data_IF_598230194276
#
_entry.id   IF_598230194276
#
_cell.length_a   1.000
_cell.length_b   1.000
_cell.length_c   1.000
_cell.angle_alpha   90.00
_cell.angle_beta   90.00
_cell.angle_gamma   90.00
#
_symmetry.space_group_name_H-M   'P 1'
#
loop_
_entity.id
_entity.type
_entity.pdbx_description
1 polymer ?
#
# COMPACT_ATOMS: atom_id res chain seq x y z
N UNK A 1 21.70 30.94 13.52
CA UNK A 1 21.76 29.60 12.82
C UNK A 1 23.19 28.68 13.12
N UNK A 2 23.40 28.31 14.13
CA UNK A 2 24.83 27.46 14.35
C UNK A 2 25.46 26.41 14.29
N UNK A 3 26.77 26.31 13.73
CA UNK A 3 26.92 25.33 12.98
C UNK A 3 26.87 23.59 13.30
N UNK A 4 26.22 22.90 14.06
CA UNK A 4 26.04 21.90 14.85
C UNK A 4 24.74 20.95 14.33
N UNK A 5 23.95 21.81 13.65
CA UNK A 5 22.90 20.64 12.87
C UNK A 5 24.06 19.82 11.70
N UNK A 6 24.95 20.13 11.75
CA UNK A 6 25.43 19.62 10.73
C UNK A 6 25.81 18.17 10.86
N UNK A 7 26.32 17.33 11.68
CA UNK A 7 26.49 15.95 12.13
C UNK A 7 25.70 14.75 12.22
N UNK A 8 24.76 15.27 13.48
CA UNK A 8 23.70 14.46 13.82
C UNK A 8 22.04 15.51 13.83
N UNK A 9 21.74 16.59 13.14
CA UNK A 9 20.50 17.54 12.62
C UNK A 9 19.86 16.73 11.51
N UNK A 10 18.77 15.33 11.90
CA UNK A 10 17.84 15.44 11.04
C UNK A 10 17.19 15.93 11.41
N UNK A 11 16.82 17.38 10.48
CA UNK A 11 15.63 18.69 10.96
C UNK A 11 14.43 17.76 10.65
N UNK A 12 13.47 17.82 11.96
CA UNK A 12 12.29 16.62 11.61
C UNK A 12 11.36 17.53 10.78
N UNK A 13 11.05 17.09 9.13
CA UNK A 13 10.58 17.66 7.82
C UNK A 13 9.30 18.17 8.21
N UNK A 14 8.23 17.77 9.77
CA UNK A 14 7.05 18.10 9.79
C UNK A 14 7.11 19.57 11.08
N UNK A 15 6.13 20.38 9.83
CA UNK A 15 6.15 21.74 10.76
C UNK A 15 4.84 21.76 10.98
N UNK A 16 4.35 23.37 11.18
CA UNK A 16 2.90 23.46 11.33
C UNK A 16 2.14 23.83 9.97
N UNK A 17 2.98 24.48 8.99
CA UNK A 17 2.90 24.19 7.35
C UNK A 17 2.65 23.16 7.01
N UNK A 18 3.71 22.37 6.93
CA UNK A 18 3.94 21.15 6.36
C UNK A 18 3.54 19.67 7.40
N UNK A 19 2.13 19.62 8.39
CA UNK A 19 1.93 18.35 9.61
C UNK A 19 2.37 17.22 8.83
N UNK A 20 2.40 16.82 7.46
CA UNK A 20 2.39 15.47 6.48
C UNK A 20 3.72 15.59 5.93
N UNK A 21 5.04 16.61 6.06
CA UNK A 21 5.65 15.86 5.41
C UNK A 21 6.87 15.14 5.97
N UNK A 22 6.41 13.87 5.04
CA UNK A 22 7.39 12.47 4.61
C UNK A 22 8.78 12.67 4.60
N UNK A 23 10.05 12.38 4.70
CA UNK A 23 11.44 11.92 4.35
C UNK A 23 10.79 10.78 3.06
N UNK A 24 12.12 10.80 2.13
CA UNK A 24 12.20 9.91 1.40
C UNK A 24 12.15 8.54 1.64
N UNK A 25 13.00 7.80 2.85
CA UNK A 25 12.94 6.77 3.79
C UNK A 25 11.47 6.34 4.50
N UNK A 26 11.17 7.37 5.04
CA UNK A 26 9.57 7.15 5.37
C UNK A 26 8.36 6.94 4.47
N UNK A 27 8.82 7.04 3.13
CA UNK A 27 8.04 6.77 2.03
C UNK A 27 7.78 5.09 1.28
N UNK A 28 9.12 4.88 1.21
CA UNK A 28 9.84 3.96 0.71
C UNK A 28 9.71 2.73 1.86
N UNK A 29 9.70 3.11 2.99
CA UNK A 29 8.80 1.93 3.99
C UNK A 29 7.48 1.91 3.93
N UNK A 30 6.78 2.95 3.55
CA UNK A 30 5.42 2.84 3.32
C UNK A 30 4.91 1.82 2.08
N UNK A 31 5.82 1.82 1.34
CA UNK A 31 5.88 1.44 -0.19
C UNK A 31 6.49 -0.80 0.29
N UNK A 32 7.17 -0.45 0.68
CA UNK A 32 7.52 -1.57 1.79
C UNK A 32 6.32 -2.49 1.74
N UNK A 33 5.71 -1.84 3.44
CA UNK A 33 4.72 -2.06 4.27
C UNK A 33 3.63 -2.53 3.24
N UNK A 34 3.33 -1.63 2.60
CA UNK A 34 2.14 -1.73 1.12
C UNK A 34 2.39 -3.41 0.41
N UNK A 35 3.48 -3.53 -0.31
CA UNK A 35 3.93 -4.56 -0.86
C UNK A 35 4.02 -5.51 -0.12
N UNK A 36 4.87 -5.57 0.76
CA UNK A 36 4.38 -7.12 1.74
C UNK A 36 3.22 -7.48 2.44
N UNK A 37 2.28 -6.44 3.06
CA UNK A 37 0.79 -6.56 3.30
C UNK A 37 0.23 -7.61 2.00
N UNK A 38 0.45 -6.75 0.94
CA UNK A 38 -0.19 -7.64 -0.21
C UNK A 38 0.10 -8.72 -0.62
N UNK A 39 1.27 -9.17 -0.63
CA UNK A 39 1.33 -10.85 -0.91
C UNK A 39 0.24 -11.78 -0.10
N UNK A 40 0.53 -12.05 0.89
CA UNK A 40 -0.15 -13.14 1.96
C UNK A 40 -1.91 -12.77 1.69
N UNK A 41 -2.26 -11.02 1.53
CA UNK A 41 -3.76 -10.83 0.93
C UNK A 41 -3.98 -11.83 -0.01
N UNK A 42 -3.43 -11.40 -1.61
CA UNK A 42 -3.19 -11.47 -2.66
C UNK A 42 -3.04 -13.37 -2.79
N UNK A 43 -2.21 -13.76 -2.34
CA UNK A 43 -2.61 -15.84 -1.94
C UNK A 43 -3.32 -15.96 -1.62
N UNK A 44 -4.53 -15.10 -0.55
CA UNK A 44 -5.57 -16.07 -0.07
C UNK A 44 -6.72 -15.90 -1.30
N UNK A 45 -6.61 -14.88 -1.83
CA UNK A 45 -7.56 -13.95 -2.57
C UNK A 45 -7.53 -15.40 -3.64
N UNK A 46 -6.48 -15.15 -4.66
CA UNK A 46 -6.44 -16.34 -5.61
C UNK A 46 -6.09 -17.70 -4.86
N UNK A 47 -6.35 -17.88 -4.29
CA UNK A 47 -6.58 -19.72 -3.30
C UNK A 47 -7.97 -20.08 -3.36
N UNK A 48 -8.73 -19.08 -2.31
CA UNK A 48 -10.40 -18.97 -1.92
C UNK A 48 -10.99 -18.88 -3.25
N UNK A 49 -10.20 -17.99 -4.44
CA UNK A 49 -11.11 -17.46 -5.42
C UNK A 49 -10.86 -19.03 -6.57
N UNK A 50 -9.82 -19.96 -6.01
CA UNK A 50 -9.68 -20.83 -7.48
C UNK A 50 -10.32 -22.44 -6.90
N UNK A 51 -10.29 -22.26 -5.18
CA UNK A 51 -11.05 -23.01 -4.72
C UNK A 51 -12.23 -22.99 -5.43
N UNK A 52 -13.42 -22.40 -4.41
CA UNK A 52 -14.44 -21.84 -4.48
C UNK A 52 -15.18 -21.76 -6.34
N UNK A 53 -14.27 -21.39 -7.19
CA UNK A 53 -14.95 -21.43 -8.31
C UNK A 53 -14.71 -22.44 -9.14
N UNK A 54 -14.32 -23.64 -9.31
CA UNK A 54 -13.79 -25.06 -9.51
C UNK A 54 -14.87 -25.92 -9.54
N UNK A 55 -15.60 -26.18 -10.53
CA UNK A 55 -16.31 -27.27 -10.32
C UNK A 55 -15.92 -28.73 -10.29
N UNK A 56 -14.66 -28.55 -11.05
CA UNK A 56 -14.07 -29.69 -11.19
C UNK A 56 -13.38 -30.79 -9.52
N UNK A 57 -13.69 -30.01 -8.45
CA UNK A 57 -13.52 -30.72 -7.28
C UNK A 57 -14.69 -30.83 -6.51
N UNK A 58 -15.07 -31.83 -6.23
CA UNK A 58 -16.27 -32.07 -5.97
C UNK A 58 -16.18 -32.48 -4.38
N UNK A 59 -14.84 -33.38 -3.97
CA UNK A 59 -14.91 -34.54 -2.66
C UNK A 59 -13.81 -34.34 -2.35
N UNK A 60 -12.90 -33.34 -1.84
CA UNK A 60 -11.73 -33.35 -1.19
C UNK A 60 -10.38 -31.89 -1.35
N UNK A 61 -10.78 -31.40 -2.53
CA UNK A 61 -9.50 -30.68 -3.10
C UNK A 61 -9.38 -29.10 -2.52
N UNK A 62 -10.08 -29.05 -1.72
CA UNK A 62 -9.95 -27.74 -1.30
C UNK A 62 -8.70 -27.27 -0.68
N UNK A 63 -7.95 -28.10 0.02
CA UNK A 63 -6.48 -27.50 0.21
C UNK A 63 -5.99 -27.69 -0.71
N UNK A 64 -5.70 -28.51 -1.59
CA UNK A 64 -4.72 -28.70 -3.33
C UNK A 64 -4.76 -27.70 -3.72
N UNK A 65 -6.52 -27.12 -4.52
CA UNK A 65 -6.59 -25.66 -5.05
C UNK A 65 -5.75 -24.56 -4.14
N UNK A 66 -6.47 -24.40 -2.32
CA UNK A 66 -5.42 -23.37 -1.85
C UNK A 66 -3.85 -22.89 -1.99
N UNK A 67 -3.36 -24.11 -1.99
CA UNK A 67 -1.93 -24.83 -2.17
C UNK A 67 -1.51 -23.94 -3.59
N UNK A 68 -2.30 -25.23 -4.61
CA UNK A 68 -1.85 -24.65 -5.71
C UNK A 68 -2.14 -22.70 -6.34
N UNK A 69 -3.18 -22.56 -6.11
CA UNK A 69 -3.46 -20.62 -6.18
C UNK A 69 -2.11 -20.03 -5.30
N UNK A 70 -2.09 -20.28 -3.99
CA UNK A 70 -0.61 -19.52 -3.37
C UNK A 70 0.64 -19.67 -3.91
N UNK A 71 1.02 -21.02 -4.97
CA UNK A 71 2.03 -21.01 -5.40
C UNK A 71 1.91 -20.35 -6.91
N UNK A 72 0.85 -20.53 -7.68
CA UNK A 72 0.73 -19.71 -8.85
C UNK A 72 0.91 -18.42 -7.89
N UNK A 73 0.17 -17.66 -7.17
CA UNK A 73 0.88 -15.97 -6.72
C UNK A 73 1.96 -16.12 -6.41
N UNK A 74 2.52 -16.57 -6.11
CA UNK A 74 4.51 -16.94 -5.96
C UNK A 74 5.09 -16.67 -6.80
N UNK A 75 4.76 -17.12 -8.12
CA UNK A 75 5.48 -16.61 -9.21
C UNK A 75 5.17 -15.57 -9.92
N UNK A 76 3.63 -15.80 -10.30
CA UNK A 76 2.65 -14.86 -11.09
C UNK A 76 2.60 -13.44 -10.32
N UNK A 77 2.17 -12.93 -9.52
CA UNK A 77 1.60 -12.95 -8.60
C UNK A 77 2.54 -11.50 -7.99
N UNK A 78 3.53 -12.22 -7.37
CA UNK A 78 5.23 -11.29 -6.87
C UNK A 78 5.51 -10.70 -7.80
N UNK A 79 5.43 -10.89 -8.99
CA UNK A 79 6.18 -9.68 -10.14
C UNK A 79 5.55 -9.23 -10.74
N UNK A 80 3.73 -9.11 -11.15
CA UNK A 80 2.93 -8.40 -11.62
C UNK A 80 2.71 -7.40 -10.22
N UNK A 81 2.55 -7.46 -9.20
CA UNK A 81 2.67 -6.80 -7.74
C UNK A 81 3.96 -5.81 -7.64
N UNK A 82 5.21 -6.66 -8.32
CA UNK A 82 6.25 -6.25 -8.25
C UNK A 82 6.26 -5.04 -9.03
N UNK A 83 6.23 -5.15 -10.66
CA UNK A 83 5.53 -4.00 -11.66
C UNK A 83 4.63 -2.82 -11.35
N UNK A 84 3.62 -3.26 -10.67
CA UNK A 84 2.69 -2.56 -10.08
C UNK A 84 3.18 -1.37 -9.09
N UNK A 85 4.12 -1.95 -8.20
CA UNK A 85 4.56 -0.87 -7.30
C UNK A 85 5.37 0.06 -8.08
N UNK A 86 6.22 -0.73 -8.79
CA UNK A 86 7.11 0.52 -9.39
C UNK A 86 6.81 1.42 -10.34
N UNK A 87 5.38 0.99 -10.98
CA UNK A 87 4.77 2.17 -11.25
C UNK A 87 3.81 3.05 -11.14
N UNK A 88 3.34 2.53 -9.41
CA UNK A 88 2.27 3.52 -8.56
C UNK A 88 3.10 4.12 -7.96
N UNK A 89 4.70 3.64 -7.55
CA UNK A 89 5.28 5.02 -6.64
C UNK A 89 5.31 6.31 -7.36
N UNK A 90 5.53 6.59 -8.39
CA UNK A 90 5.94 8.10 -8.58
C UNK A 90 4.40 8.45 -8.51
N UNK A 91 3.19 8.23 -8.74
CA UNK A 91 2.06 8.65 -8.51
C UNK A 91 1.55 8.72 -6.58
N UNK A 92 1.64 7.60 -5.94
CA UNK A 92 1.73 7.57 -5.18
C UNK A 92 2.76 8.99 -4.37
N UNK A 93 3.88 8.83 -4.60
CA UNK A 93 4.60 10.14 -3.75
C UNK A 93 4.11 11.42 -4.88
N UNK A 94 3.60 11.65 -5.77
CA UNK A 94 2.81 12.92 -5.80
C UNK A 94 1.77 13.25 -5.25
N UNK A 95 0.73 12.23 -5.14
CA UNK A 95 -0.29 12.54 -4.42
C UNK A 95 0.15 13.02 -2.57
N UNK A 96 1.41 12.41 -2.14
CA UNK A 96 1.43 12.80 -0.98
C UNK A 96 2.27 13.68 -0.68
N UNK A 97 2.96 14.47 -1.65
CA UNK A 97 3.25 15.56 -2.02
C UNK A 97 2.43 16.94 -1.94
N UNK A 98 1.17 16.70 -2.81
CA UNK A 98 0.04 17.71 -3.00
C UNK A 98 -0.86 17.51 -1.60
N UNK A 99 -0.62 16.63 -0.53
CA UNK A 99 -1.41 16.70 1.08
C UNK A 99 -0.69 16.72 1.78
N UNK A 100 0.27 17.51 1.71
CA UNK A 100 1.29 17.60 2.53
C UNK A 100 1.06 18.60 3.41
N UNK A 101 0.53 19.44 3.27
CA UNK A 101 -0.85 20.68 4.29
C UNK A 101 -1.87 20.22 4.60
N UNK A 102 -2.08 18.99 3.95
CA UNK A 102 -3.66 18.81 4.91
C UNK A 102 -3.06 17.77 6.39
N UNK A 103 -3.88 18.30 7.82
CA UNK A 103 -4.09 17.70 8.78
C UNK A 103 -4.56 16.40 9.26
N UNK A 104 -5.70 17.03 8.20
CA UNK A 104 -7.01 15.39 8.46
C UNK A 104 -6.46 14.18 8.23
N UNK A 105 -6.00 13.17 8.96
CA UNK A 105 -5.76 12.01 8.76
C UNK A 105 -6.11 11.19 7.82
N UNK A 106 -8.17 11.50 8.02
CA UNK A 106 -8.81 10.89 7.26
C UNK A 106 -9.37 11.48 5.64
N UNK A 107 -8.62 12.47 5.42
CA UNK A 107 -8.51 12.71 3.93
C UNK A 107 -7.53 12.15 3.38
N UNK A 108 -5.78 11.64 3.71
CA UNK A 108 -5.30 11.05 3.61
C UNK A 108 -5.54 9.75 3.24
N UNK A 109 -6.30 8.97 4.18
CA UNK A 109 -7.11 7.77 3.99
C UNK A 109 -7.75 7.43 3.03
N UNK A 110 -8.66 8.80 2.93
CA UNK A 110 -9.33 8.14 1.43
C UNK A 110 -8.66 8.82 0.04
N UNK A 111 -8.06 9.33 -0.06
CA UNK A 111 -7.27 9.66 -1.02
C UNK A 111 -6.07 8.34 -1.75
N UNK A 112 -5.53 7.60 -0.37
CA UNK A 112 -5.02 6.48 -0.73
C UNK A 112 -5.55 5.33 -0.95
N UNK A 113 -6.90 5.16 -0.31
CA UNK A 113 -7.78 4.62 -0.88
C UNK A 113 -8.35 4.31 -2.22
N UNK A 114 -8.87 5.64 -2.85
CA UNK A 114 -9.35 6.04 -3.84
C UNK A 114 -8.21 6.08 -4.86
N UNK A 115 -6.97 5.88 -4.45
CA UNK A 115 -5.18 5.72 -5.55
C UNK A 115 -5.24 4.05 -5.54
N UNK A 116 -5.37 3.65 -4.52
CA UNK A 116 -5.18 2.14 -4.46
C UNK A 116 -6.34 1.15 -5.39
N UNK A 117 -7.54 1.80 -5.05
CA UNK A 117 -8.73 1.05 -5.61
C UNK A 117 -8.42 1.22 -7.27
N UNK A 118 -8.04 2.43 -7.71
CA UNK A 118 -7.72 3.60 -8.97
C UNK A 118 -6.90 2.54 -9.54
N UNK A 119 -5.63 2.47 -9.13
CA UNK A 119 -4.45 1.23 -9.51
C UNK A 119 -4.90 -0.39 -9.89
N UNK A 120 -5.95 -0.86 -8.72
CA UNK A 120 -6.33 -2.43 -8.97
C UNK A 120 -7.34 -2.00 -10.29
N UNK A 121 -8.19 -1.02 -10.80
CA UNK A 121 -9.21 -1.47 -11.38
C UNK A 121 -8.20 -1.21 -13.02
N UNK A 122 -7.56 -0.49 -12.80
CA UNK A 122 -6.59 -0.22 -13.60
C UNK A 122 -5.78 -1.82 -14.40
N UNK A 123 -5.29 -2.51 -13.10
CA UNK A 123 -4.79 -3.49 -13.59
C UNK A 123 -5.87 -4.59 -13.81
N UNK A 124 -7.10 -4.87 -13.19
CA UNK A 124 -8.15 -5.53 -13.71
C UNK A 124 -8.85 -5.30 -15.21
N UNK A 125 -8.44 -3.95 -15.67
CA UNK A 125 -9.01 -3.77 -17.23
C UNK A 125 -7.77 -4.24 -18.06
N UNK A 126 -6.04 -4.04 -17.74
CA UNK A 126 -4.85 -4.61 -18.51
C UNK A 126 -5.38 -5.98 -18.89
N UNK A 127 -5.65 -7.14 -17.45
CA UNK A 127 -5.72 -8.52 -17.36
C UNK A 127 -6.78 -8.74 -18.08
N UNK A 128 -7.73 -8.15 -18.11
CA UNK A 128 -9.41 -8.38 -18.74
C UNK A 128 -8.85 -7.44 -20.56
N UNK A 129 -8.11 -7.32 -21.03
CA UNK A 129 -7.81 -6.79 -22.23
C UNK A 129 -8.08 -7.90 -23.26
N UNK A 130 -9.17 -8.22 -23.92
CA UNK A 130 -9.54 -8.76 -24.68
C UNK A 130 -11.02 -10.14 -24.87
N UNK A 131 -11.33 -9.29 -23.75
CA UNK A 131 -12.61 -10.23 -23.12
C UNK A 131 -13.66 -9.60 -23.52
N UNK A 132 -13.96 -8.15 -24.44
CA UNK A 132 -14.75 -7.62 -24.85
C UNK A 132 -14.58 -5.99 -24.34
N UNK A 133 -15.43 -4.74 -24.56
CA UNK A 133 -14.46 -2.95 -24.71
C UNK A 133 -14.88 -3.12 -23.25
N UNK A 134 -15.17 -3.48 -22.36
CA UNK A 134 -15.21 -3.12 -20.89
C UNK A 134 -14.56 -4.30 -19.64
N UNK A 135 -13.83 -5.53 -20.86
CA UNK A 135 -13.39 -7.03 -20.07
C UNK A 135 -14.63 -7.07 -18.89
N UNK A 136 -14.05 -7.30 -17.78
CA UNK A 136 -14.75 -8.23 -16.53
C UNK A 136 -15.06 -6.85 -15.36
N UNK A 137 -14.58 -5.24 -15.94
CA UNK A 137 -14.63 -4.09 -14.90
C UNK A 137 -16.47 -3.78 -14.61
N UNK A 138 -17.07 -4.30 -15.61
CA UNK A 138 -18.90 -4.16 -15.47
C UNK A 138 -19.66 -5.37 -14.54
N UNK A 139 -18.70 -6.59 -14.27
CA UNK A 139 -18.99 -7.75 -13.35
C UNK A 139 -18.69 -7.51 -12.12
N UNK A 140 -19.91 -7.13 -11.47
CA UNK A 140 -19.84 -7.26 -9.71
C UNK A 140 -19.14 -8.09 -8.84
N UNK A 141 -18.94 -9.46 -9.25
CA UNK A 141 -18.92 -10.80 -8.89
C UNK A 141 -17.42 -11.33 -9.78
N UNK A 142 -16.48 -10.13 -10.24
CA UNK A 142 -15.41 -10.54 -10.57
C UNK A 142 -14.52 -10.90 -9.43
N UNK A 143 -13.88 -12.07 -9.80
CA UNK A 143 -12.37 -12.32 -8.55
C UNK A 143 -11.26 -11.36 -8.31
N UNK A 144 -11.55 -10.69 -9.27
CA UNK A 144 -9.95 -9.21 -9.88
C UNK A 144 -10.95 -8.78 -9.11
N UNK A 145 -12.11 -8.47 -8.59
CA UNK A 145 -12.48 -7.28 -7.93
C UNK A 145 -11.86 -6.68 -6.32
N UNK A 146 -12.10 -8.60 -5.78
CA UNK A 146 -11.11 -8.52 -4.74
C UNK A 146 -9.62 -8.21 -4.16
N UNK A 147 -9.11 -8.19 -5.81
CA UNK A 147 -7.98 -7.67 -5.71
C UNK A 147 -7.98 -5.86 -6.15
N UNK A 148 -8.63 -5.43 -6.21
CA UNK A 148 -8.74 -3.79 -6.23
C UNK A 148 -9.11 -3.71 -4.81
N UNK A 149 -9.82 -4.24 -3.95
CA UNK A 149 -10.28 -3.84 -2.95
C UNK A 149 -8.66 -4.41 -2.13
N UNK A 150 -8.02 -5.20 -2.06
CA UNK A 150 -7.16 -5.40 -1.84
C UNK A 150 -6.18 -4.12 -1.81
N UNK A 151 -5.75 -3.79 -2.63
CA UNK A 151 -4.96 -2.90 -3.46
C UNK A 151 -5.29 -1.52 -2.83
N UNK A 152 -6.25 -1.15 -2.40
CA UNK A 152 -7.29 0.10 -1.78
C UNK A 152 -6.57 0.01 -0.24
N UNK A 153 -7.18 -1.27 0.27
CA UNK A 153 -6.66 -1.21 2.04
C UNK A 153 -5.29 -1.48 2.45
N UNK A 154 -4.38 -2.15 1.18
CA UNK A 154 -2.52 -2.30 1.42
C UNK A 154 -2.12 -0.95 1.87
N UNK A 155 -2.76 -0.07 0.62
CA UNK A 155 -1.79 1.31 0.36
C UNK A 155 -2.32 2.13 1.78
N UNK A 156 -3.72 2.06 2.13
CA UNK A 156 -3.83 2.74 2.87
C UNK A 156 -3.33 2.29 4.77
N UNK A 157 -3.62 0.95 4.51
CA UNK A 157 -2.19 -0.07 5.93
C UNK A 157 -0.79 0.96 5.68
N UNK A 158 -0.16 0.59 4.61
CA UNK A 158 1.23 1.36 4.26
C UNK A 158 1.36 2.85 4.64
N UNK A 159 0.40 3.50 4.36
CA UNK A 159 0.39 5.07 4.65
C UNK A 159 -0.05 5.16 6.45
N UNK A 160 -1.42 4.61 6.61
CA UNK A 160 -1.41 4.71 8.09
C UNK A 160 0.05 4.16 9.17
N UNK A 161 0.58 3.16 9.00
CA UNK A 161 1.92 2.53 9.90
C UNK A 161 2.89 3.23 9.87
N UNK A 162 3.22 3.70 8.37
CA UNK A 162 4.52 4.77 8.61
C UNK A 162 4.67 5.88 8.71
N UNK A 163 3.00 6.55 8.76
CA UNK A 163 2.66 8.11 9.72
C UNK A 163 2.21 7.81 10.78
N UNK A 164 1.88 7.06 11.42
CA UNK A 164 1.93 6.90 13.01
C UNK A 164 3.53 6.27 13.53
N UNK A 165 4.46 5.63 12.81
CA UNK A 165 5.60 5.58 13.36
C UNK A 165 6.56 7.08 13.23
N UNK A 166 5.91 7.12 12.09
CA UNK A 166 6.88 8.90 12.14
C UNK A 166 6.58 9.68 13.12
N UNK A 167 4.98 10.21 13.91
CA UNK A 167 4.75 10.68 14.46
C UNK A 167 5.34 10.22 15.90
N UNK A 168 5.73 9.39 16.10
CA UNK A 168 6.20 8.87 17.22
C UNK A 168 7.42 8.74 17.48
N UNK A 169 8.53 9.02 15.96
CA UNK A 169 9.56 9.29 16.64
C UNK A 169 9.71 10.67 16.67
N UNK A 170 9.30 11.70 15.60
CA UNK A 170 8.90 12.89 16.13
C UNK A 170 9.27 13.29 17.73
N UNK A 171 7.87 12.58 18.42
CA UNK A 171 7.56 13.13 19.73
C UNK A 171 8.63 12.50 20.40
N UNK A 172 9.37 11.55 20.02
CA UNK A 172 10.67 10.87 21.37
C UNK A 172 11.67 12.35 20.78
N UNK A 173 12.09 12.31 19.81
CA UNK A 173 13.12 13.45 19.62
C UNK A 173 12.72 14.64 20.00
N UNK A 174 11.57 15.24 20.02
CA UNK A 174 11.11 16.61 20.85
C UNK A 174 11.56 16.18 22.76
N UNK A 175 11.59 15.81 23.06
CA UNK A 175 11.51 14.65 24.60
C UNK A 175 12.95 14.86 24.82
N UNK A 176 13.23 14.18 24.19
CA UNK A 176 15.08 13.71 24.14
C UNK A 176 15.70 15.22 24.04
N UNK A 177 15.24 16.13 23.25
CA UNK A 177 15.94 17.61 23.13
C UNK A 177 15.47 18.55 24.10
N UNK A 178 14.29 18.48 25.18
CA UNK A 178 14.30 19.28 25.75
C UNK A 178 14.62 18.91 27.33
N UNK A 179 15.48 17.32 27.39
CA UNK A 179 15.98 16.79 28.53
C UNK A 179 17.07 17.50 28.29
N UNK A 180 18.20 16.97 27.17
CA UNK A 180 19.63 17.54 26.72
C UNK A 180 19.67 19.15 27.27
N UNK A 181 18.55 20.16 26.76
CA UNK A 181 18.88 21.07 27.11
C UNK A 181 18.29 21.68 28.81
N UNK A 182 17.94 21.31 29.61
CA UNK A 182 17.63 21.30 30.82
C UNK A 182 19.12 20.90 32.02
N UNK A 183 20.15 20.05 31.21
CA UNK A 183 21.40 19.42 31.40
C UNK A 183 22.39 20.49 31.42
#
# INVERSE_FOLDING_TARGET
MTAIAGRYGTAIPRDKEHPRAFRTSEFFRGVAIAYAVFQPIGAVILGVGSGLGNPSYPDGGIGAALLAGALFWLIGGVVVSAVATVVGVPFAYLLGRSLIRVRHDWVHVLAFLAFGLSLGLAIEYVFSFGSGPFGTLLDAWSPLRAYTWACGFVVVVGWWTTSRLALSKDARALVSAEESNRR
#
